data_IF_800925979553
#
_entry.id   IF_800925979553
#
_cell.length_a   1.000
_cell.length_b   1.000
_cell.length_c   1.000
_cell.angle_alpha   90.00
_cell.angle_beta   90.00
_cell.angle_gamma   90.00
#
_symmetry.space_group_name_H-M   'P 1'
#
loop_
_entity.id
_entity.type
_entity.pdbx_description
1 polymer ?
#
# COMPACT_ATOMS: atom_id res chain seq x y z
N UNK A 1 11.48 13.35 0.33
CA UNK A 1 10.66 14.59 0.27
C UNK A 1 9.47 14.61 1.58
N UNK A 2 9.97 13.56 2.52
CA UNK A 2 9.18 14.09 3.94
C UNK A 2 8.78 15.13 4.66
N UNK A 3 10.11 16.21 4.85
CA UNK A 3 9.97 17.33 5.21
C UNK A 3 8.82 18.32 5.11
N UNK A 4 9.24 18.21 3.28
CA UNK A 4 8.03 18.81 2.84
C UNK A 4 6.52 18.23 2.55
N UNK A 5 6.47 16.86 2.79
CA UNK A 5 5.29 16.65 2.78
C UNK A 5 5.03 16.55 4.26
N UNK A 6 5.53 16.68 5.40
CA UNK A 6 4.79 17.08 6.48
C UNK A 6 4.19 18.52 6.67
N UNK A 7 4.42 19.22 6.05
CA UNK A 7 3.59 20.97 5.65
C UNK A 7 2.01 19.98 5.72
N UNK A 8 1.84 19.22 4.90
CA UNK A 8 0.11 19.07 4.43
C UNK A 8 -0.67 18.15 5.89
N UNK A 9 0.29 17.76 6.79
CA UNK A 9 0.51 17.31 7.89
C UNK A 9 -1.47 18.08 8.49
N UNK A 10 -1.90 18.84 8.40
CA UNK A 10 -2.90 19.42 8.89
C UNK A 10 -4.22 19.36 8.47
N UNK A 11 -4.01 18.99 6.99
CA UNK A 11 -4.94 18.71 6.04
C UNK A 11 -5.05 17.39 5.41
N UNK A 12 -4.54 16.53 6.09
CA UNK A 12 -4.41 14.71 5.70
C UNK A 12 -3.85 14.10 6.53
N UNK A 13 -3.98 13.01 6.68
CA UNK A 13 -3.69 11.70 7.58
C UNK A 13 -2.97 11.32 6.72
N UNK A 14 -2.78 11.57 5.42
CA UNK A 14 -2.67 10.55 4.31
C UNK A 14 -1.23 10.82 3.49
N UNK A 15 -0.30 10.30 3.06
CA UNK A 15 0.76 10.16 2.66
C UNK A 15 1.29 9.36 1.03
N UNK A 16 1.58 9.73 0.13
CA UNK A 16 1.48 8.94 -1.34
C UNK A 16 2.95 8.73 -0.56
N UNK A 17 3.61 7.53 -0.95
CA UNK A 17 4.63 6.59 -0.60
C UNK A 17 4.93 5.92 -2.82
N UNK A 18 6.08 6.34 -3.44
CA UNK A 18 5.84 6.19 -4.73
C UNK A 18 7.80 5.66 -4.57
N UNK A 19 7.68 4.82 -6.03
CA UNK A 19 9.39 4.50 -5.85
C UNK A 19 10.42 5.02 -6.14
N UNK A 20 10.25 6.18 -7.00
CA UNK A 20 11.30 6.97 -7.46
C UNK A 20 11.23 8.60 -7.40
N UNK A 21 12.07 9.09 -7.56
CA UNK A 21 12.74 10.32 -7.23
C UNK A 21 11.76 11.69 -8.20
N UNK A 22 11.37 10.82 -9.63
CA UNK A 22 10.96 11.63 -10.77
C UNK A 22 9.27 11.27 -10.44
N UNK A 23 8.72 10.38 -9.78
CA UNK A 23 7.63 10.56 -9.67
C UNK A 23 6.86 11.75 -8.45
N UNK A 24 7.89 11.87 -7.27
CA UNK A 24 7.98 12.63 -6.43
C UNK A 24 7.66 14.24 -7.01
N UNK A 25 8.68 14.10 -7.61
CA UNK A 25 8.57 15.20 -8.70
C UNK A 25 7.21 15.64 -9.74
N UNK A 26 7.01 14.91 -10.28
CA UNK A 26 5.74 14.79 -11.47
C UNK A 26 4.67 15.21 -10.09
N UNK A 27 4.29 14.36 -9.29
CA UNK A 27 3.11 14.39 -8.31
C UNK A 27 3.09 15.95 -7.88
N UNK A 28 4.35 15.87 -7.29
CA UNK A 28 4.47 17.11 -6.57
C UNK A 28 4.05 18.51 -7.57
N UNK A 29 4.99 18.78 -8.74
CA UNK A 29 4.27 19.66 -9.33
C UNK A 29 3.43 19.87 -10.09
N UNK A 30 2.23 18.74 -10.05
CA UNK A 30 1.15 18.79 -10.49
C UNK A 30 -0.01 19.06 -8.84
N UNK A 31 0.73 19.46 -8.25
CA UNK A 31 -0.01 20.33 -6.62
C UNK A 31 0.05 18.99 -5.64
N UNK A 32 0.16 17.74 -6.11
CA UNK A 32 -0.01 16.68 -4.68
C UNK A 32 1.15 16.78 -4.18
N UNK A 33 1.02 17.47 -2.90
CA UNK A 33 2.59 18.19 -2.11
C UNK A 33 2.43 16.81 -0.95
N UNK A 34 1.52 16.00 -0.20
CA UNK A 34 1.55 14.78 -0.04
C UNK A 34 2.71 13.66 -0.47
N UNK A 35 3.37 13.91 -1.14
CA UNK A 35 4.39 12.64 -1.64
C UNK A 35 5.35 12.63 -1.11
N UNK A 36 6.16 11.24 -1.37
CA UNK A 36 7.45 10.78 -0.59
C UNK A 36 7.99 9.76 -1.52
N UNK A 37 9.10 9.42 -1.71
CA UNK A 37 9.69 8.47 -1.94
C UNK A 37 11.09 7.23 -1.34
N UNK A 38 10.43 6.08 -1.77
CA UNK A 38 11.36 5.14 -1.03
C UNK A 38 12.86 5.44 -1.83
N UNK A 39 12.96 5.85 -2.72
CA UNK A 39 14.40 6.21 -3.36
C UNK A 39 15.40 4.60 -3.66
N UNK A 40 14.57 3.99 -4.32
CA UNK A 40 15.00 2.67 -4.76
C UNK A 40 15.66 1.49 -3.99
N UNK A 41 15.20 1.64 -2.75
CA UNK A 41 15.24 0.21 -1.61
C UNK A 41 13.56 -0.20 -1.20
N UNK A 42 13.53 -1.61 -0.91
CA UNK A 42 12.28 -1.64 -0.68
C UNK A 42 12.00 -1.03 0.96
N UNK A 43 10.77 -0.78 1.02
CA UNK A 43 10.11 0.19 2.35
C UNK A 43 10.40 -0.87 3.58
N UNK A 44 11.10 -0.35 4.42
CA UNK A 44 12.00 -0.63 5.56
C UNK A 44 10.82 -0.75 7.07
N UNK A 45 10.54 -1.12 7.78
CA UNK A 45 9.94 -1.16 9.09
C UNK A 45 10.28 0.27 9.88
N UNK A 46 11.35 0.41 10.21
CA UNK A 46 12.08 2.25 10.58
C UNK A 46 11.40 2.93 9.68
N UNK A 47 11.38 2.61 8.10
CA UNK A 47 10.98 3.76 7.90
C UNK A 47 9.18 4.22 7.79
N UNK A 48 8.73 3.37 7.56
CA UNK A 48 7.25 3.00 8.34
C UNK A 48 6.89 3.67 9.30
N UNK A 49 7.72 3.13 9.97
CA UNK A 49 7.68 3.79 11.66
C UNK A 49 7.93 5.68 11.49
N UNK A 50 8.92 5.88 11.00
CA UNK A 50 8.62 7.38 11.35
C UNK A 50 7.60 7.65 10.20
N UNK A 51 7.32 7.30 9.21
CA UNK A 51 5.95 7.99 8.45
C UNK A 51 4.97 7.81 9.09
N UNK A 52 5.02 6.85 9.90
CA UNK A 52 3.44 7.06 11.15
C UNK A 52 3.30 7.85 12.29
N UNK A 53 4.58 8.44 12.60
CA UNK A 53 4.62 9.91 13.43
C UNK A 53 3.99 10.74 12.83
N UNK A 54 3.40 11.00 11.45
CA UNK A 54 3.18 12.31 10.90
C UNK A 54 1.84 11.81 10.05
N UNK A 55 1.96 10.72 9.19
CA UNK A 55 1.00 10.56 8.57
C UNK A 55 0.11 9.03 9.02
N UNK A 56 -0.86 8.34 9.74
CA UNK A 56 -1.53 7.26 10.20
C UNK A 56 -1.95 6.20 9.37
N UNK A 57 -1.99 7.36 7.70
CA UNK A 57 -2.65 6.35 6.63
C UNK A 57 -1.52 6.68 5.44
N UNK A 58 -0.75 5.94 5.38
CA UNK A 58 -0.09 6.21 3.86
C UNK A 58 0.05 5.12 3.21
N UNK A 59 -0.14 5.76 1.72
CA UNK A 59 -0.56 5.22 1.08
C UNK A 59 0.51 4.60 -0.47
N UNK A 60 0.90 3.13 -0.55
CA UNK A 60 1.95 2.65 -1.30
C UNK A 60 1.29 2.36 -3.08
N UNK A 61 1.99 3.45 -3.56
CA UNK A 61 1.51 3.85 -5.13
C UNK A 61 2.71 3.44 -5.74
N UNK A 62 3.05 2.18 -6.17
CA UNK A 62 4.17 1.56 -7.09
C UNK A 62 3.80 1.67 -8.04
N UNK A 63 4.50 1.11 -9.23
CA UNK A 63 4.28 1.26 -10.54
C UNK A 63 3.35 -0.13 -10.88
N UNK A 64 2.32 -0.20 -11.80
CA UNK A 64 1.01 -0.73 -12.05
C UNK A 64 1.59 -2.12 -12.66
N UNK A 65 3.13 -2.14 -13.40
CA UNK A 65 3.70 -3.70 -13.93
C UNK A 65 3.73 -4.83 -12.70
N UNK A 66 4.65 -5.83 -13.48
CA UNK A 66 4.34 -7.16 -12.88
C UNK A 66 5.33 -6.88 -11.90
N UNK A 67 6.52 -6.15 -12.09
CA UNK A 67 7.91 -6.12 -11.16
C UNK A 67 6.98 -5.55 -10.17
N UNK A 68 6.66 -4.26 -10.24
CA UNK A 68 6.11 -3.15 -9.01
C UNK A 68 4.85 -3.87 -8.39
N UNK A 69 4.23 -4.65 -8.54
CA UNK A 69 3.28 -5.69 -8.01
C UNK A 69 3.88 -6.78 -7.47
N UNK A 70 4.51 -7.10 -8.25
CA UNK A 70 5.47 -7.91 -6.86
C UNK A 70 6.19 -7.64 -5.55
N UNK A 71 6.71 -6.41 -6.39
CA UNK A 71 7.55 -5.29 -5.10
C UNK A 71 6.82 -4.88 -3.63
N UNK A 72 4.88 -4.32 -4.48
CA UNK A 72 3.88 -4.01 -3.76
C UNK A 72 3.83 -5.02 -2.59
N UNK A 73 3.41 -6.23 -2.92
CA UNK A 73 3.53 -7.32 -2.54
C UNK A 73 4.48 -7.68 -1.48
N UNK A 74 5.54 -8.07 -1.71
CA UNK A 74 6.44 -8.22 -0.45
C UNK A 74 6.98 -6.90 0.29
N UNK A 75 6.56 -5.45 0.29
CA UNK A 75 6.03 -4.74 1.02
C UNK A 75 4.66 -4.91 2.10
N UNK A 76 3.71 -5.34 1.49
CA UNK A 76 2.63 -5.55 2.28
C UNK A 76 2.84 -6.62 3.21
N UNK A 77 3.18 -7.85 2.81
CA UNK A 77 3.87 -8.90 3.69
C UNK A 77 4.41 -8.14 4.97
N UNK A 78 5.66 -7.90 5.11
CA UNK A 78 6.65 -7.71 5.29
C UNK A 78 6.13 -6.83 6.68
N UNK A 79 5.26 -5.45 5.88
CA UNK A 79 4.67 -4.70 6.93
C UNK A 79 3.16 -4.92 7.47
N UNK A 80 2.44 -6.18 7.49
CA UNK A 80 1.39 -6.25 7.68
C UNK A 80 1.39 -6.72 9.13
N UNK A 81 2.24 -7.41 9.51
CA UNK A 81 2.66 -7.48 11.11
C UNK A 81 2.57 -6.28 12.05
N UNK A 82 2.48 -5.03 11.61
CA UNK A 82 3.19 -3.84 11.89
C UNK A 82 1.71 -3.06 12.24
N UNK A 83 0.66 -3.16 11.07
CA UNK A 83 -0.44 -2.77 11.39
C UNK A 83 -1.08 -2.74 12.93
N UNK A 84 -1.88 -1.34 13.06
CA UNK A 84 -2.75 -1.46 14.63
C UNK A 84 -4.10 -0.80 14.25
N UNK A 85 -4.64 -0.22 15.37
CA UNK A 85 -5.65 0.57 14.91
C UNK A 85 -5.61 1.87 14.33
N UNK A 86 -4.79 2.41 14.73
CA UNK A 86 -4.49 3.78 14.40
C UNK A 86 -3.72 4.02 13.56
N UNK A 87 -2.62 3.08 12.80
CA UNK A 87 -1.80 2.85 11.42
C UNK A 87 -2.09 2.08 11.02
N UNK A 88 -2.46 2.44 9.45
CA UNK A 88 -2.78 1.62 8.62
C UNK A 88 -1.73 1.73 7.54
N UNK A 89 -2.14 1.01 6.78
CA UNK A 89 -1.34 1.05 5.27
C UNK A 89 -2.22 0.72 4.14
N UNK A 90 -1.98 1.48 2.81
CA UNK A 90 -2.94 1.19 2.07
C UNK A 90 -2.38 0.81 0.76
N UNK A 91 -2.75 0.48 -0.25
CA UNK A 91 -2.07 -0.08 -1.60
C UNK A 91 -2.93 0.54 -2.59
N UNK A 92 -2.65 1.52 -3.83
CA UNK A 92 -2.64 1.54 -4.93
C UNK A 92 -1.85 1.31 -6.09
N UNK A 93 -2.87 0.41 -6.96
CA UNK A 93 -1.91 -0.43 -8.14
C UNK A 93 -2.72 0.81 -9.51
N UNK A 94 -1.60 1.10 -10.41
CA UNK A 94 -2.26 2.07 -11.36
C UNK A 94 -2.21 1.10 -12.09
N UNK A 95 -3.31 1.48 -13.09
CA UNK A 95 -3.89 0.53 -14.65
C UNK A 95 -2.73 0.71 -15.76
N UNK A 96 -2.69 -0.61 -16.57
CA UNK A 96 -2.05 -0.66 -17.99
C UNK A 96 -0.33 -0.21 -17.64
N UNK A 97 0.20 -0.94 -16.43
CA UNK A 97 1.48 -0.78 -16.29
C UNK A 97 2.02 0.32 -16.34
N UNK A 98 1.43 1.87 -15.73
CA UNK A 98 1.89 3.33 -15.69
C UNK A 98 2.86 2.76 -14.52
N UNK A 99 3.57 3.91 -14.37
CA UNK A 99 4.32 4.27 -13.25
C UNK A 99 3.01 5.43 -12.91
N UNK A 100 4.15 6.52 -11.33
CA UNK A 100 3.18 7.80 -11.02
C UNK A 100 3.28 8.54 -12.07
N UNK A 101 4.66 9.05 -12.49
CA UNK A 101 4.81 10.14 -13.21
C UNK A 101 4.31 10.28 -14.90
N UNK A 102 4.64 8.64 -15.47
CA UNK A 102 3.68 8.65 -16.59
C UNK A 102 2.02 8.47 -16.43
N UNK A 103 1.49 8.10 -15.49
CA UNK A 103 0.11 8.31 -15.16
C UNK A 103 -0.78 9.83 -14.53
N UNK A 104 0.14 10.62 -13.80
CA UNK A 104 0.05 11.94 -13.78
C UNK A 104 -0.18 12.83 -14.81
N UNK A 105 1.10 12.51 -15.98
CA UNK A 105 1.11 13.56 -16.67
C UNK A 105 0.06 13.14 -18.23
N UNK A 106 -0.23 11.92 -18.47
CA UNK A 106 -1.92 11.14 -19.06
C UNK A 106 -2.83 11.55 -18.85
N UNK A 107 -3.10 11.99 -17.46
CA UNK A 107 -4.31 11.88 -16.91
C UNK A 107 -4.65 12.99 -16.00
N UNK A 108 -3.96 13.79 -15.32
CA UNK A 108 -3.84 15.26 -14.84
C UNK A 108 -3.90 14.47 -13.15
N UNK A 109 -4.22 15.47 -12.54
CA UNK A 109 -4.35 15.37 -10.94
C UNK A 109 -5.31 15.03 -10.81
N UNK A 110 -6.64 15.38 -10.82
CA UNK A 110 -8.04 14.88 -11.05
C UNK A 110 -8.59 13.61 -10.87
N UNK A 111 -8.05 12.70 -11.82
CA UNK A 111 -7.95 11.12 -12.65
C UNK A 111 -7.39 10.64 -11.22
N UNK A 112 -5.63 11.27 -10.90
CA UNK A 112 -4.55 10.50 -10.42
C UNK A 112 -5.45 10.24 -8.57
N UNK A 113 -5.87 11.37 -8.53
CA UNK A 113 -6.51 11.69 -7.27
C UNK A 113 -7.55 10.74 -6.92
N UNK A 114 -8.56 10.66 -8.00
CA UNK A 114 -9.95 9.83 -8.00
C UNK A 114 -9.65 8.06 -7.59
N UNK A 115 -8.30 8.00 -8.70
CA UNK A 115 -7.64 6.40 -8.83
C UNK A 115 -7.60 5.86 -7.00
N UNK A 116 -6.48 7.05 -6.58
CA UNK A 116 -6.16 7.41 -5.48
C UNK A 116 -7.64 6.69 -4.36
N UNK A 117 -8.59 6.78 -4.20
CA UNK A 117 -9.58 6.77 -3.62
C UNK A 117 -10.11 5.42 -3.85
N UNK A 118 -9.39 4.67 -5.34
CA UNK A 118 -9.89 2.61 -4.86
C UNK A 118 -8.93 1.91 -4.51
N UNK A 119 -7.97 2.73 -3.43
CA UNK A 119 -7.13 2.05 -2.44
C UNK A 119 -7.50 1.39 -1.35
N UNK A 120 -6.70 0.01 -1.42
CA UNK A 120 -7.50 -1.15 -0.99
C UNK A 120 -6.46 -1.03 0.56
N UNK A 121 -7.14 -1.36 1.25
CA UNK A 121 -5.98 -1.54 2.84
C UNK A 121 -5.36 -2.70 2.60
N UNK A 122 -4.20 -3.16 3.65
CA UNK A 122 -3.31 -4.15 3.16
C UNK A 122 -3.84 -5.18 2.99
N UNK A 123 -4.46 -5.87 4.04
CA UNK A 123 -5.37 -6.70 4.66
C UNK A 123 -5.80 -7.27 3.14
N UNK A 124 -7.00 -6.62 2.66
CA UNK A 124 -7.76 -6.86 1.77
C UNK A 124 -6.26 -6.64 0.06
N UNK A 125 -5.99 -6.02 0.12
CA UNK A 125 -4.76 -6.12 -1.28
C UNK A 125 -3.91 -7.45 -0.87
N UNK A 126 -3.80 -7.83 -0.12
CA UNK A 126 -2.70 -9.33 -0.28
C UNK A 126 -3.88 -10.43 0.11
N UNK A 127 -5.12 -10.71 0.49
CA UNK A 127 -6.00 -11.43 0.28
C UNK A 127 -6.10 -11.48 -1.43
N UNK A 128 -6.15 -10.37 -1.84
CA UNK A 128 -7.31 -10.16 -3.88
C UNK A 128 -5.71 -10.52 -4.39
N UNK A 129 -4.59 -10.42 -4.48
CA UNK A 129 -3.42 -10.67 -4.44
C UNK A 129 -3.26 -12.37 -4.68
N UNK A 130 -3.96 -13.02 -3.64
CA UNK A 130 -3.66 -14.72 -3.43
C UNK A 130 -4.60 -15.27 -3.92
N UNK A 131 -5.77 -14.68 -3.40
CA UNK A 131 -6.97 -15.88 -4.07
C UNK A 131 -7.66 -15.73 -5.55
N UNK A 132 -7.11 -14.76 -6.24
CA UNK A 132 -7.05 -14.43 -7.73
C UNK A 132 -5.90 -15.30 -8.40
N UNK A 133 -5.19 -16.14 -7.96
CA UNK A 133 -4.21 -16.91 -8.18
C UNK A 133 -4.52 -18.52 -7.74
N UNK A 134 -5.83 -18.93 -7.31
CA UNK A 134 -5.51 -20.25 -6.50
C UNK A 134 -7.12 -20.52 -7.95
N UNK A 135 -7.40 -21.64 -7.84
CA UNK A 135 -8.66 -21.97 -8.40
C UNK A 135 -9.61 -22.32 -7.26
N UNK A 136 -10.73 -21.94 -7.19
CA UNK A 136 -11.80 -22.02 -6.07
C UNK A 136 -12.53 -23.14 -6.12
N UNK A 137 -12.20 -23.75 -7.26
CA UNK A 137 -13.30 -24.83 -6.98
C UNK A 137 -12.08 -26.54 -6.73
N UNK A 138 -11.08 -26.12 -6.38
CA UNK A 138 -9.90 -26.93 -5.67
C UNK A 138 -9.83 -26.94 -4.42
N UNK A 139 -10.34 -27.53 -3.66
CA UNK A 139 -10.75 -27.57 -2.35
C UNK A 139 -9.29 -28.16 -1.41
N UNK A 140 -8.20 -28.59 -2.12
CA UNK A 140 -7.03 -28.51 -1.86
C UNK A 140 -6.08 -27.50 -1.37
N UNK A 141 -6.56 -26.59 -2.84
CA UNK A 141 -5.80 -25.09 -3.27
C UNK A 141 -6.06 -23.82 -2.15
N UNK A 142 -7.54 -24.05 -1.79
CA UNK A 142 -8.72 -23.11 -0.99
C UNK A 142 -7.69 -23.75 0.47
N UNK A 143 -8.17 -24.85 0.46
CA UNK A 143 -6.95 -25.20 2.40
C UNK A 143 -6.13 -24.95 2.57
N UNK A 144 -4.87 -25.06 1.13
CA UNK A 144 -3.57 -24.03 1.65
C UNK A 144 -4.01 -22.97 1.75
N UNK A 145 -4.16 -22.09 0.66
CA UNK A 145 -5.04 -20.84 0.49
C UNK A 145 -5.38 -20.41 2.28
N UNK A 146 -6.18 -20.57 2.72
CA UNK A 146 -6.84 -20.44 4.16
C UNK A 146 -5.11 -20.81 5.11
N UNK A 147 -4.84 -21.81 5.40
CA UNK A 147 -3.66 -21.66 5.90
C UNK A 147 -2.32 -20.70 6.21
N UNK A 148 -2.25 -20.45 4.84
CA UNK A 148 -1.38 -19.06 4.42
C UNK A 148 -1.96 -17.79 5.22
N UNK A 149 -3.09 -17.56 5.01
CA UNK A 149 -3.29 -15.97 5.04
C UNK A 149 -3.53 -16.44 6.72
N UNK A 150 -4.25 -17.62 7.55
CA UNK A 150 -4.41 -17.29 8.97
C UNK A 150 -2.80 -16.80 9.85
N UNK A 151 -1.54 -18.15 8.91
CA UNK A 151 -0.26 -17.66 9.63
C UNK A 151 0.00 -16.12 9.46
N UNK A 152 -0.75 -15.81 8.39
CA UNK A 152 -0.08 -14.25 8.18
C UNK A 152 -0.90 -13.25 9.00
N UNK A 153 -2.11 -13.29 9.58
CA UNK A 153 -3.11 -13.12 11.01
C UNK A 153 -1.91 -13.50 11.53
N UNK A 154 -2.13 -14.48 12.45
CA UNK A 154 -1.02 -14.56 13.12
C UNK A 154 0.24 -13.80 13.82
N UNK A 155 0.41 -13.20 12.54
CA UNK A 155 1.94 -12.31 12.81
C UNK A 155 1.75 -11.29 13.23
N UNK A 156 0.40 -10.56 12.95
CA UNK A 156 -0.16 -9.21 13.79
C UNK A 156 0.08 -9.01 15.46
N UNK A 157 1.00 -8.36 15.69
CA UNK A 157 1.37 -7.95 16.76
C UNK A 157 0.26 -7.43 17.48
N UNK A 158 -0.54 -6.62 17.30
CA UNK A 158 -1.42 -6.40 17.81
C UNK A 158 -2.78 -7.22 17.79
N UNK A 159 -3.05 -7.61 19.33
CA UNK A 159 -4.09 -9.31 19.42
C UNK A 159 -5.25 -8.02 19.45
N UNK A 160 -5.93 -7.52 19.68
CA UNK A 160 -6.91 -6.81 19.35
C UNK A 160 -7.15 -7.01 17.61
N UNK A 161 -6.71 -5.98 16.60
CA UNK A 161 -6.97 -6.38 15.65
C UNK A 161 -7.17 -7.79 14.91
N UNK A 162 -5.76 -8.44 15.38
CA UNK A 162 -5.33 -9.68 14.84
C UNK A 162 -6.51 -10.82 14.62
N UNK A 163 -7.47 -10.30 16.35
CA UNK A 163 -8.86 -11.34 16.09
C UNK A 163 -9.90 -10.82 14.95
N UNK A 164 -10.30 -9.69 14.94
CA UNK A 164 -11.02 -8.75 13.87
C UNK A 164 -10.61 -9.29 12.20
N UNK A 165 -9.30 -9.08 11.92
CA UNK A 165 -8.86 -9.35 11.13
C UNK A 165 -8.40 -11.33 10.56
N UNK A 166 -8.70 -12.04 11.54
CA UNK A 166 -9.33 -13.17 11.90
C UNK A 166 -10.88 -13.17 11.29
N UNK A 167 -11.39 -12.78 12.08
CA UNK A 167 -12.64 -13.06 11.88
C UNK A 167 -13.24 -12.48 10.34
N UNK A 168 -12.61 -11.30 9.79
CA UNK A 168 -13.07 -10.83 8.87
C UNK A 168 -12.38 -11.68 7.36
N UNK A 169 -11.96 -13.05 7.31
CA UNK A 169 -11.22 -13.36 6.54
C UNK A 169 -11.64 -15.05 6.42
N UNK A 170 -12.12 -15.21 7.41
CA UNK A 170 -12.84 -16.45 7.51
C UNK A 170 -14.68 -16.66 7.86
#
# INVERSE_FOLDING_TARGET
NLDKAKDCRSETNEVIIVEGYMDVVSLYSSGIKNVIANSGTALTERQIDIIWKFFSNPIICLDGDISGQKAALRIAEKLFPLINEENKIYFSTLPNGNDPDDFIKQNGKKIFLSHLKEKQVVQTYIWNFHINKIDKNNPFEISKFEKEIKKMCYSIKDETLKKYVLEDFL
#
